data_IF_652282053449
#
_entry.id   IF_652282053449
#
_cell.length_a   1.000
_cell.length_b   1.000
_cell.length_c   1.000
_cell.angle_alpha   90.00
_cell.angle_beta   90.00
_cell.angle_gamma   90.00
#
_symmetry.space_group_name_H-M   'P 1'
#
loop_
_entity.id
_entity.type
_entity.pdbx_description
1 polymer ?
#
# COMPACT_ATOMS: atom_id res chain seq x y z
N UNK A 1 13.44 3.03 0.53
CA UNK A 1 12.23 3.74 -0.27
C UNK A 1 11.67 4.40 -0.07
N UNK A 2 10.86 5.23 -0.67
CA UNK A 2 9.82 6.02 -0.12
C UNK A 2 8.63 5.91 -1.62
N UNK A 3 7.74 5.49 -1.11
CA UNK A 3 6.31 5.53 -1.86
C UNK A 3 5.61 6.34 -1.68
N UNK A 4 5.05 7.32 -2.81
CA UNK A 4 4.38 8.42 -2.94
C UNK A 4 2.95 8.05 -4.00
N UNK A 5 1.76 8.40 -3.32
CA UNK A 5 0.79 7.75 -4.21
C UNK A 5 -0.36 9.08 -4.42
N UNK A 6 -0.51 9.30 -5.68
CA UNK A 6 -1.21 10.78 -6.06
C UNK A 6 -2.38 10.64 -7.26
N UNK A 7 -3.56 10.98 -6.52
CA UNK A 7 -4.46 10.90 -7.95
C UNK A 7 -4.63 12.52 -8.39
N UNK A 8 -4.35 12.18 -9.34
CA UNK A 8 -4.70 12.99 -10.78
C UNK A 8 -6.02 13.17 -11.52
N UNK A 9 -6.70 14.27 -11.00
CA UNK A 9 -7.81 14.37 -11.42
C UNK A 9 -7.89 14.65 -13.01
N UNK A 10 -6.98 15.41 -13.76
CA UNK A 10 -7.00 15.87 -15.22
C UNK A 10 -6.67 14.09 -15.67
N UNK A 11 -6.38 13.40 -15.11
CA UNK A 11 -6.12 11.98 -15.78
C UNK A 11 -6.78 11.06 -15.77
N UNK A 12 -7.78 11.07 -14.31
CA UNK A 12 -8.70 10.27 -13.96
C UNK A 12 -7.67 8.89 -13.40
N UNK A 13 -6.18 9.23 -13.35
CA UNK A 13 -5.42 7.97 -12.54
C UNK A 13 -4.56 8.34 -11.13
N UNK A 14 -4.66 7.00 -10.96
CA UNK A 14 -3.30 7.54 -9.58
C UNK A 14 -1.99 7.43 -10.25
N UNK A 15 -1.06 7.85 -9.90
CA UNK A 15 0.25 8.19 -9.76
C UNK A 15 1.45 7.47 -8.82
N UNK A 16 1.90 6.43 -9.01
CA UNK A 16 2.66 5.71 -7.79
C UNK A 16 4.29 6.29 -8.37
N UNK A 17 4.62 7.15 -7.39
CA UNK A 17 6.21 7.57 -7.36
C UNK A 17 6.94 6.82 -6.58
N UNK A 18 8.34 6.19 -6.81
CA UNK A 18 9.35 5.38 -5.69
C UNK A 18 10.13 5.99 -6.10
N UNK A 19 10.48 6.87 -4.89
CA UNK A 19 11.75 7.60 -4.86
C UNK A 19 13.21 6.79 -4.09
N UNK A 20 14.13 7.00 -4.64
CA UNK A 20 15.24 6.38 -4.13
C UNK A 20 16.13 7.26 -3.84
N UNK A 21 17.67 7.52 -3.26
CA UNK A 21 18.52 8.68 -2.56
C UNK A 21 18.50 9.45 -4.23
N UNK A 22 18.94 8.57 -5.17
CA UNK A 22 19.71 9.03 -6.35
C UNK A 22 18.31 9.08 -7.75
N UNK A 23 17.17 8.38 -7.68
CA UNK A 23 16.40 7.87 -8.69
C UNK A 23 15.00 7.63 -7.84
N UNK A 24 13.97 8.31 -9.26
CA UNK A 24 12.84 8.45 -9.20
C UNK A 24 12.00 7.70 -10.12
N UNK A 25 10.91 6.79 -9.82
CA UNK A 25 10.27 5.89 -11.07
C UNK A 25 9.03 6.25 -10.95
N UNK A 26 8.28 6.88 -12.05
CA UNK A 26 6.92 6.65 -11.46
C UNK A 26 5.59 6.17 -12.95
N UNK A 27 4.76 5.57 -12.14
CA UNK A 27 3.97 5.21 -13.18
C UNK A 27 2.36 5.31 -12.70
N UNK A 28 1.32 5.21 -13.84
CA UNK A 28 -0.22 5.01 -13.83
C UNK A 28 -0.54 3.71 -13.65
N UNK A 29 -1.24 4.31 -12.68
CA UNK A 29 -1.78 2.70 -11.93
C UNK A 29 -3.28 2.76 -12.43
N UNK A 30 -3.99 1.25 -13.00
CA UNK A 30 -5.38 1.72 -13.54
C UNK A 30 -6.43 1.09 -12.25
N UNK A 31 -7.21 1.72 -12.12
CA UNK A 31 -8.71 0.98 -10.90
C UNK A 31 -8.61 -0.34 -10.57
N UNK A 32 -8.52 -1.06 -11.96
CA UNK A 32 -8.04 -2.64 -11.87
C UNK A 32 -6.94 -3.27 -10.64
N UNK A 33 -5.74 -2.11 -11.02
CA UNK A 33 -4.51 -2.91 -10.46
C UNK A 33 -4.69 -2.43 -9.06
N UNK A 34 -4.92 -1.32 -8.91
CA UNK A 34 -5.31 -0.61 -7.30
C UNK A 34 -5.96 -1.71 -6.79
N UNK A 35 -7.14 -2.07 -6.97
CA UNK A 35 -7.88 -2.98 -6.23
C UNK A 35 -7.61 -4.29 -6.38
N UNK A 36 -6.89 -4.67 -6.91
CA UNK A 36 -6.26 -5.99 -6.99
C UNK A 36 -4.96 -6.12 -6.02
N UNK A 37 -4.26 -4.87 -5.90
CA UNK A 37 -3.39 -4.89 -5.05
C UNK A 37 -3.59 -5.16 -3.44
N UNK A 38 -4.47 -3.82 -3.42
CA UNK A 38 -5.00 -3.77 -1.61
C UNK A 38 -6.43 -4.80 -1.50
N UNK A 39 -6.77 -5.58 -2.28
CA UNK A 39 -7.14 -7.21 -1.81
C UNK A 39 -6.41 -8.31 -1.54
N UNK A 40 -5.76 -8.44 -2.60
CA UNK A 40 -4.58 -9.13 -2.94
C UNK A 40 -3.22 -9.07 -1.55
N UNK A 41 -2.71 -8.06 -1.09
CA UNK A 41 -1.98 -7.80 -0.21
C UNK A 41 -2.94 -7.85 1.12
N UNK A 42 -4.07 -7.83 1.16
CA UNK A 42 -4.61 -7.75 2.80
C UNK A 42 -4.69 -9.22 2.73
N UNK A 43 -5.22 -9.99 1.63
CA UNK A 43 -5.31 -11.84 1.84
C UNK A 43 -4.05 -11.82 2.26
N UNK A 44 -3.10 -11.88 1.87
CA UNK A 44 -1.34 -12.14 2.30
C UNK A 44 -1.52 -11.94 3.20
N UNK A 45 -1.30 -10.98 4.18
CA UNK A 45 -1.22 -10.21 5.39
C UNK A 45 -2.13 -10.82 6.08
N UNK A 46 -3.38 -11.59 6.38
CA UNK A 46 -4.17 -12.13 6.60
C UNK A 46 -3.96 -13.85 6.74
N UNK A 47 -3.42 -14.33 5.20
CA UNK A 47 -2.71 -15.42 5.84
C UNK A 47 -1.54 -15.93 6.39
N UNK A 48 -0.60 -15.34 6.72
CA UNK A 48 0.20 -15.19 7.63
C UNK A 48 0.13 -15.35 9.28
N UNK A 49 0.42 -16.08 9.64
CA UNK A 49 0.53 -16.36 11.02
C UNK A 49 1.32 -15.38 11.99
N UNK A 50 0.64 -14.21 12.67
CA UNK A 50 1.17 -13.18 13.44
C UNK A 50 1.90 -14.14 14.81
N UNK A 51 3.10 -13.62 14.94
CA UNK A 51 4.17 -13.76 16.32
C UNK A 51 2.63 -13.40 17.05
N UNK A 52 3.13 -14.18 18.29
CA UNK A 52 2.28 -14.02 19.19
C UNK A 52 2.54 -12.97 19.97
N UNK A 53 2.01 -12.09 20.86
CA UNK A 53 2.25 -10.66 21.35
C UNK A 53 3.07 -11.26 22.97
N UNK A 54 3.99 -11.16 23.51
CA UNK A 54 4.91 -11.22 24.79
C UNK A 54 4.02 -10.39 25.68
N UNK A 55 2.79 -11.00 25.78
CA UNK A 55 1.90 -10.60 26.96
C UNK A 55 1.69 -11.68 27.85
N UNK A 56 2.62 -11.78 29.11
CA UNK A 56 2.40 -12.95 30.70
C UNK A 56 0.64 -13.30 30.61
N UNK A 57 0.53 -14.16 29.60
CA UNK A 57 -0.42 -15.04 30.75
C UNK A 57 -1.50 -14.84 29.88
N UNK A 58 -1.42 -14.22 28.25
CA UNK A 58 -2.35 -14.02 27.78
C UNK A 58 -2.20 -14.14 26.23
N UNK A 59 -2.18 -15.75 25.37
CA UNK A 59 -2.11 -15.85 24.45
C UNK A 59 -3.17 -15.06 23.25
N UNK A 60 -3.47 -13.73 22.84
CA UNK A 60 -4.77 -13.04 21.89
C UNK A 60 -4.37 -13.52 20.83
N UNK A 61 -5.17 -14.19 20.42
CA UNK A 61 -5.30 -13.78 18.62
C UNK A 61 -4.80 -12.52 18.13
N UNK A 62 -3.99 -12.38 17.91
CA UNK A 62 -3.82 -11.26 16.79
C UNK A 62 -4.45 -11.30 15.34
N UNK A 63 -5.42 -10.02 14.82
CA UNK A 63 -5.91 -10.22 14.01
C UNK A 63 -5.51 -8.80 13.28
N UNK A 64 -5.81 -8.82 11.91
CA UNK A 64 -5.12 -8.15 11.03
C UNK A 64 -5.84 -6.21 11.60
N UNK A 65 -7.01 -6.04 11.83
CA UNK A 65 -7.32 -4.43 12.38
C UNK A 65 -6.52 -4.42 13.65
N UNK A 66 -6.27 -5.40 14.82
CA UNK A 66 -5.21 -5.22 15.94
C UNK A 66 -4.01 -4.81 15.31
N UNK A 67 -3.58 -5.07 14.45
CA UNK A 67 -2.43 -5.13 13.96
C UNK A 67 -1.68 -3.83 13.18
N UNK A 68 -3.34 -3.68 12.20
CA UNK A 68 -3.21 -2.26 11.85
C UNK A 68 -3.10 -0.96 13.05
N UNK A 69 -4.05 -1.32 14.08
CA UNK A 69 -3.93 -0.13 15.23
C UNK A 69 -2.60 0.03 15.40
N UNK A 70 -2.11 -0.86 16.11
CA UNK A 70 -0.64 -0.73 16.42
C UNK A 70 0.08 -0.17 15.43
N UNK A 71 -0.10 0.01 13.34
CA UNK A 71 0.67 0.33 12.90
C UNK A 71 0.55 2.31 13.20
N UNK A 72 -0.49 1.85 13.49
CA UNK A 72 -1.11 3.85 13.48
C UNK A 72 -0.57 4.72 14.36
N UNK A 73 0.05 4.17 15.45
CA UNK A 73 0.80 4.71 16.21
C UNK A 73 2.13 5.64 15.92
N UNK A 74 2.57 5.55 15.20
CA UNK A 74 4.18 5.52 14.39
C UNK A 74 3.76 6.19 12.98
N UNK A 75 4.15 7.71 12.87
CA UNK A 75 4.15 8.45 11.41
C UNK A 75 4.09 7.55 10.29
N UNK A 76 3.08 7.16 9.57
CA UNK A 76 3.09 6.57 8.47
C UNK A 76 3.29 7.67 7.13
N UNK A 77 3.05 7.18 5.92
CA UNK A 77 3.84 7.58 4.66
C UNK A 77 2.95 8.94 4.20
N UNK A 78 3.31 9.94 4.45
CA UNK A 78 2.54 11.55 4.87
C UNK A 78 1.89 11.64 3.36
N UNK A 79 0.34 11.86 3.23
CA UNK A 79 0.19 12.81 2.34
C UNK A 79 0.23 14.16 1.79
N UNK A 80 1.23 14.16 0.67
CA UNK A 80 2.16 15.75 0.91
C UNK A 80 4.05 15.22 0.07
N UNK A 81 3.20 14.63 -1.20
CA UNK A 81 4.28 14.49 -2.02
C UNK A 81 4.66 15.87 -3.10
N UNK A 82 5.75 15.99 -3.02
CA UNK A 82 5.87 16.72 -4.47
C UNK A 82 4.90 16.44 -5.92
N UNK A 83 4.82 17.24 -6.51
CA UNK A 83 3.90 17.13 -7.87
C UNK A 83 4.40 15.96 -8.59
N UNK A 84 3.22 15.01 -9.11
CA UNK A 84 3.26 13.86 -9.78
C UNK A 84 4.18 14.40 -11.13
N UNK A 85 5.23 13.62 -11.76
CA UNK A 85 6.25 14.40 -12.80
C UNK A 85 5.07 14.52 -14.02
N UNK A 86 5.94 15.07 -14.73
CA UNK A 86 5.15 15.04 -16.19
C UNK A 86 4.44 14.16 -16.77
N UNK A 87 3.58 14.13 -17.10
CA UNK A 87 2.52 12.59 -17.99
C UNK A 87 3.60 11.85 -19.06
N UNK A 88 4.33 12.81 -19.34
CA UNK A 88 5.37 12.05 -20.19
C UNK A 88 6.34 11.17 -20.13
N UNK A 89 6.81 11.19 -19.07
CA UNK A 89 7.88 10.44 -17.99
C UNK A 89 7.34 9.52 -17.30
N UNK A 90 5.97 9.18 -17.14
CA UNK A 90 5.24 8.42 -16.33
C UNK A 90 4.79 7.02 -17.00
N UNK A 91 5.29 5.91 -17.10
CA UNK A 91 5.25 4.43 -17.90
C UNK A 91 3.59 3.98 -17.37
N UNK A 92 3.37 2.79 -17.54
CA UNK A 92 2.36 2.07 -16.60
C UNK A 92 2.62 1.23 -15.99
N UNK A 93 2.28 1.03 -14.99
CA UNK A 93 2.44 -0.42 -13.64
C UNK A 93 1.55 -1.39 -14.51
N UNK A 94 1.97 -1.98 -14.47
CA UNK A 94 1.42 -3.61 -15.15
C UNK A 94 1.11 -4.94 -14.46
N UNK A 95 2.01 -4.73 -13.23
CA UNK A 95 1.98 -5.73 -12.39
C UNK A 95 3.04 -5.28 -11.32
N UNK A 96 2.24 -5.96 -10.04
CA UNK A 96 2.60 -5.96 -8.57
C UNK A 96 2.73 -7.10 -8.08
N UNK A 97 3.64 -7.83 -7.59
CA UNK A 97 3.77 -8.65 -7.08
C UNK A 97 4.36 -8.53 -5.30
N UNK A 98 3.41 -9.18 -4.48
CA UNK A 98 3.75 -9.21 -2.95
C UNK A 98 3.67 -10.29 -2.03
N UNK A 99 5.05 -10.60 -1.74
CA UNK A 99 4.95 -11.49 -0.52
C UNK A 99 5.55 -11.41 0.57
N UNK A 100 4.60 -12.02 1.12
CA UNK A 100 4.47 -11.40 3.01
C UNK A 100 5.36 -12.22 3.29
N UNK A 101 6.01 -12.14 4.96
CA UNK A 101 6.41 -12.89 5.75
C UNK A 101 6.13 -12.26 7.27
N UNK A 102 6.32 -12.86 8.12
CA UNK A 102 5.66 -12.61 9.44
C UNK A 102 6.14 -11.57 9.81
N UNK A 103 7.49 -11.07 9.15
CA UNK A 103 8.03 -9.82 10.13
C UNK A 103 8.01 -8.76 8.72
N UNK A 104 7.70 -9.00 7.39
CA UNK A 104 8.42 -8.28 6.31
C UNK A 104 7.71 -8.79 5.22
N UNK A 105 7.63 -7.74 4.26
CA UNK A 105 6.50 -7.68 3.01
C UNK A 105 7.28 -7.59 1.55
N UNK A 106 8.23 -8.46 0.67
CA UNK A 106 8.46 -8.27 -0.62
C UNK A 106 7.91 -7.95 -1.63
N UNK A 107 7.82 -6.57 -1.66
CA UNK A 107 7.29 -5.31 -2.93
C UNK A 107 7.86 -5.71 -4.46
N UNK A 108 7.03 -6.33 -5.33
CA UNK A 108 8.04 -5.81 -6.70
C UNK A 108 6.99 -5.33 -7.58
N UNK A 109 7.60 -4.27 -8.23
CA UNK A 109 6.90 -3.29 -9.14
C UNK A 109 7.24 -3.35 -10.10
N UNK A 110 6.70 -3.53 -11.24
CA UNK A 110 7.08 -3.62 -12.63
C UNK A 110 5.76 -3.15 -14.07
N UNK A 111 6.41 -2.53 -15.12
CA UNK A 111 5.37 -1.49 -16.10
C UNK A 111 6.65 -0.70 -16.49
N UNK A 112 6.13 -0.86 -18.45
CA UNK A 112 7.26 -0.42 -18.81
C UNK A 112 8.27 -0.13 -19.44
N UNK A 113 8.80 -1.30 -18.94
CA UNK A 113 10.17 -2.10 -19.18
C UNK A 113 11.17 -2.06 -17.76
N UNK A 114 10.02 -1.26 -17.04
CA UNK A 114 11.15 -1.39 -15.63
C UNK A 114 10.62 -2.15 -14.53
N UNK A 115 11.76 -2.36 -13.57
CA UNK A 115 11.26 -3.47 -12.52
C UNK A 115 11.90 -2.67 -11.38
N UNK A 116 11.30 -2.77 -10.50
CA UNK A 116 12.11 -2.32 -9.02
C UNK A 116 11.40 -3.35 -7.85
N UNK A 117 12.15 -3.54 -6.42
CA UNK A 117 11.69 -4.03 -5.67
C UNK A 117 12.27 -3.39 -4.46
N UNK A 118 11.22 -3.78 -3.36
CA UNK A 118 11.64 -3.13 -2.10
C UNK A 118 10.73 -4.19 -0.75
N UNK A 119 11.86 -4.28 0.36
CA UNK A 119 11.34 -4.76 1.26
C UNK A 119 10.48 -3.39 2.32
N UNK A 120 9.60 -3.75 2.69
CA UNK A 120 8.61 -2.99 3.44
C UNK A 120 7.86 -3.90 4.80
N UNK A 121 8.70 -3.47 6.17
CA UNK A 121 7.83 -3.96 7.20
C UNK A 121 6.46 -3.75 7.56
N UNK A 122 5.97 -5.20 8.05
CA UNK A 122 4.30 -5.08 8.21
C UNK A 122 3.74 -4.22 8.37
N UNK A 123 4.63 -2.78 9.22
CA UNK A 123 4.26 -1.73 9.62
C UNK A 123 3.88 -1.02 8.08
N UNK A 124 5.00 -0.89 7.85
CA UNK A 124 5.02 0.20 6.47
C UNK A 124 3.72 -0.85 5.30
N UNK A 125 3.83 -1.66 5.32
CA UNK A 125 3.10 -2.40 4.94
C UNK A 125 1.77 -2.28 5.10
N UNK A 126 0.98 -1.96 6.25
CA UNK A 126 -0.51 -1.48 6.69
C UNK A 126 -0.26 -0.02 6.02
N UNK A 127 0.59 0.67 6.71
CA UNK A 127 0.35 2.31 5.94
C UNK A 127 0.06 2.46 4.44
N UNK A 128 1.16 1.71 3.58
CA UNK A 128 1.00 1.43 1.96
C UNK A 128 -0.17 1.09 1.86
N UNK A 129 -1.31 -0.31 2.71
CA UNK A 129 -2.45 -0.52 2.08
C UNK A 129 -3.71 0.71 2.88
N UNK A 130 -3.10 1.23 3.89
CA UNK A 130 -4.57 2.29 4.08
C UNK A 130 -4.37 3.25 3.46
N UNK A 131 -2.98 3.99 2.90
CA UNK A 131 -2.81 5.00 2.01
C UNK A 131 -3.52 4.63 0.82
N UNK A 132 -3.30 3.99 0.47
CA UNK A 132 -4.03 3.41 -1.19
C UNK A 132 -5.79 3.26 -0.90
N UNK A 133 -5.84 2.49 -0.05
CA UNK A 133 -7.54 2.55 0.32
C UNK A 133 -8.46 3.75 1.19
N UNK A 134 -7.88 4.97 1.22
CA UNK A 134 -7.82 6.11 1.33
C UNK A 134 -8.29 6.83 0.21
N UNK A 135 -7.04 6.75 -1.03
CA UNK A 135 -7.39 7.00 -1.79
C UNK A 135 -8.46 6.13 -3.11
N UNK A 136 -8.64 5.12 -3.08
CA UNK A 136 -9.53 4.38 -3.32
C UNK A 136 -10.97 5.25 -3.16
N UNK A 137 -10.89 5.34 -2.00
CA UNK A 137 -12.43 6.07 -0.82
C UNK A 137 -12.58 7.26 -1.36
N UNK A 138 -11.49 8.13 -1.55
CA UNK A 138 -11.63 9.39 -2.36
C UNK A 138 -11.88 9.34 -3.69
N UNK A 139 -11.78 8.67 -4.26
CA UNK A 139 -12.02 8.42 -5.93
C UNK A 139 -13.42 7.45 -6.25
N UNK A 140 -14.16 7.09 -5.05
CA UNK A 140 -15.30 6.44 -5.14
C UNK A 140 -15.04 4.94 -5.70
N UNK A 141 -13.88 3.85 -5.25
CA UNK A 141 -13.56 2.97 -6.10
C UNK A 141 -13.69 2.02 -4.78
N UNK A 142 -14.12 2.35 -3.48
CA UNK A 142 -13.91 1.45 -2.21
C UNK A 142 -15.53 1.21 -1.70
N UNK A 143 -16.66 1.25 -2.55
CA UNK A 143 -18.04 1.25 -1.94
C UNK A 143 -18.65 0.50 -1.98
N UNK A 144 -17.59 -0.37 -1.55
CA UNK A 144 -18.31 -2.42 -1.36
C UNK A 144 -18.48 -2.92 0.00
N UNK A 145 -19.74 -3.14 0.16
CA UNK A 145 -19.66 -3.96 2.18
C UNK A 145 -18.48 -4.75 2.27
N UNK A 146 -18.19 -5.97 1.36
CA UNK A 146 -16.85 -6.61 1.55
C UNK A 146 -15.23 -6.31 1.66
N UNK A 147 -15.25 -4.67 2.05
CA UNK A 147 -14.10 -4.19 2.53
C UNK A 147 -13.92 -4.27 3.68
N UNK A 148 -13.14 -4.25 4.76
CA UNK A 148 -12.78 -4.41 6.47
C UNK A 148 -12.90 -3.02 6.72
N UNK A 149 -14.18 -2.60 7.68
CA UNK A 149 -14.71 -1.18 8.18
C UNK A 149 -13.40 -0.50 8.43
N UNK A 150 -12.39 -0.90 8.81
CA UNK A 150 -11.21 0.23 9.49
C UNK A 150 -10.11 0.46 8.03
N UNK A 151 -10.36 0.02 7.22
CA UNK A 151 -9.31 0.05 5.62
C UNK A 151 -9.71 1.29 5.24
N UNK A 152 -8.77 2.11 4.96
CA UNK A 152 -9.32 3.94 4.26
C UNK A 152 -10.01 4.65 5.33
N UNK A 153 -10.11 4.81 6.15
CA UNK A 153 -10.61 5.12 7.46
C UNK A 153 -10.31 5.68 8.54
N UNK A 154 -9.27 5.71 8.36
CA UNK A 154 -8.35 6.45 8.95
C UNK A 154 -8.57 8.00 9.12
N UNK A 155 -8.59 8.88 10.38
CA UNK A 155 -8.39 9.72 10.56
C UNK A 155 -7.75 10.70 10.06
#
# INVERSE_FOLDING_TARGET
MNLQLAYVVAADRLCLTVRYPDAQLSWWLTRRLTLQWVTGWLEKLGAVALPELPLPGLALPRDLAMEHGLSLEVDGPQPGGPPPPPPEQVGMLEAVTVQVTALSSLVRLSGSGRSVQGELTRKDSHAVIELRARQCRQAGWLDRPDWPSWLGSGS
#
